data_IF_187026517902
#
_entry.id   IF_187026517902
#
_cell.length_a   1.000
_cell.length_b   1.000
_cell.length_c   1.000
_cell.angle_alpha   90.00
_cell.angle_beta   90.00
_cell.angle_gamma   90.00
#
_symmetry.space_group_name_H-M   'P 1'
#
loop_
_entity.id
_entity.type
_entity.pdbx_description
1 polymer ?
#
# COMPACT_ATOMS: atom_id res chain seq x y z
N UNK A 1 14.07 16.30 21.99
CA UNK A 1 12.66 15.67 21.70
C UNK A 1 12.18 13.95 21.41
N UNK A 2 11.76 14.03 22.42
CA UNK A 2 11.39 12.52 22.08
C UNK A 2 9.83 12.19 21.18
N UNK A 3 10.42 11.58 20.44
CA UNK A 3 9.45 10.87 19.63
C UNK A 3 8.64 9.70 20.36
N UNK A 4 7.80 10.29 20.63
CA UNK A 4 6.33 9.38 21.12
C UNK A 4 5.89 8.37 20.13
N UNK A 5 6.98 7.37 20.31
CA UNK A 5 6.00 5.75 19.79
C UNK A 5 4.80 5.75 20.22
N UNK A 6 3.97 6.31 19.00
CA UNK A 6 2.37 6.15 18.83
C UNK A 6 2.14 4.51 18.63
N UNK A 7 2.07 4.14 19.70
CA UNK A 7 2.07 2.51 19.62
C UNK A 7 0.61 1.82 18.97
N UNK A 8 0.75 2.06 17.75
CA UNK A 8 -0.47 1.92 16.74
C UNK A 8 -0.30 0.37 16.52
N UNK A 9 -1.73 -0.52 17.02
CA UNK A 9 -1.67 -1.70 16.91
C UNK A 9 -1.91 -2.29 14.97
N UNK A 10 -1.74 -1.21 14.19
CA UNK A 10 -1.53 -1.59 13.03
C UNK A 10 -0.68 -2.07 12.12
N UNK A 11 -0.25 -3.25 11.31
CA UNK A 11 0.86 -3.66 10.87
C UNK A 11 0.23 -4.55 9.41
N UNK A 12 1.19 -3.87 8.78
CA UNK A 12 1.16 -4.49 7.35
C UNK A 12 2.10 -5.61 7.18
N UNK A 13 1.87 -6.50 6.00
CA UNK A 13 2.27 -7.38 5.73
C UNK A 13 2.29 -7.27 3.85
N UNK A 14 3.41 -7.46 3.54
CA UNK A 14 3.73 -7.20 1.56
C UNK A 14 4.36 -8.48 1.33
N UNK A 15 3.65 -9.03 0.24
CA UNK A 15 4.13 -10.05 -0.85
C UNK A 15 3.75 -9.65 -2.26
N UNK A 16 5.07 -10.00 -3.00
CA UNK A 16 5.22 -9.35 -4.04
C UNK A 16 5.70 -10.41 -5.07
N UNK A 17 5.04 -11.17 -5.99
CA UNK A 17 5.70 -12.19 -6.62
C UNK A 17 6.55 -11.50 -8.03
N UNK A 18 7.49 -11.52 -7.97
CA UNK A 18 8.31 -10.88 -8.88
C UNK A 18 8.47 -11.66 -10.16
N UNK A 19 8.33 -12.70 -10.63
CA UNK A 19 7.75 -13.56 -11.69
C UNK A 19 6.68 -13.23 -11.96
N UNK A 20 5.33 -12.79 -11.72
CA UNK A 20 4.00 -12.55 -11.92
C UNK A 20 3.92 -11.08 -11.91
N UNK A 21 4.32 -10.58 -11.30
CA UNK A 21 3.92 -9.22 -10.83
C UNK A 21 3.20 -8.72 -9.86
N UNK A 22 2.35 -9.67 -9.47
CA UNK A 22 1.04 -10.23 -8.45
C UNK A 22 1.39 -9.47 -6.95
N UNK A 23 0.92 -9.02 -6.53
CA UNK A 23 1.06 -7.97 -5.38
C UNK A 23 -0.12 -8.16 -3.99
N UNK A 24 0.25 -7.74 -3.03
CA UNK A 24 -1.00 -8.21 -1.46
C UNK A 24 -0.46 -7.74 -0.26
N UNK A 25 -0.84 -6.56 -0.60
CA UNK A 25 -0.93 -5.36 0.98
C UNK A 25 -1.93 -5.84 2.09
N UNK A 26 -1.20 -6.49 3.29
CA UNK A 26 -1.97 -7.01 4.08
C UNK A 26 -2.58 -5.97 5.06
N UNK A 27 -2.99 -5.12 5.19
CA UNK A 27 -3.35 -4.05 6.70
C UNK A 27 -4.63 -4.66 7.32
N UNK A 28 -3.93 -4.80 8.81
CA UNK A 28 -4.60 -5.65 9.83
C UNK A 28 -4.58 -4.11 11.23
N UNK A 29 -5.74 -4.30 11.65
CA UNK A 29 -5.92 -3.39 13.15
C UNK A 29 -6.50 -4.62 14.09
N UNK A 30 -7.09 -4.06 15.05
CA UNK A 30 -7.37 -4.90 16.48
C UNK A 30 -9.08 -5.72 15.64
N UNK A 31 -9.27 -4.76 14.95
CA UNK A 31 -10.57 -5.25 14.92
C UNK A 31 -11.10 -5.88 13.45
N UNK A 32 -9.93 -5.62 12.41
CA UNK A 32 -10.12 -5.92 10.68
C UNK A 32 -8.82 -5.95 10.05
N UNK A 33 -8.87 -6.75 8.92
CA UNK A 33 -8.00 -7.15 7.89
C UNK A 33 -8.30 -7.16 6.65
N UNK A 34 -7.51 -6.09 5.96
CA UNK A 34 -7.95 -5.98 4.63
C UNK A 34 -6.82 -6.37 4.16
N UNK A 35 -7.02 -6.91 2.82
CA UNK A 35 -6.00 -7.18 1.47
C UNK A 35 -6.11 -6.32 0.37
N UNK A 36 -5.09 -5.09 -0.40
CA UNK A 36 -5.35 -4.70 -1.93
C UNK A 36 -4.33 -5.99 -2.36
N UNK A 37 -5.19 -5.97 -2.98
CA UNK A 37 -4.47 -7.09 -4.44
C UNK A 37 -4.81 -6.29 -5.71
N UNK A 38 -3.47 -6.76 -6.58
CA UNK A 38 -3.50 -6.22 -7.82
C UNK A 38 -2.23 -7.54 -8.54
N UNK A 39 -2.95 -7.81 -9.61
CA UNK A 39 -1.82 -8.41 -10.90
C UNK A 39 -0.46 -7.77 -11.72
N UNK A 40 -0.63 -6.63 -11.61
CA UNK A 40 0.34 -5.50 -12.00
C UNK A 40 1.04 -4.54 -11.19
N UNK A 41 2.34 -5.28 -10.29
CA UNK A 41 2.97 -4.40 -9.26
C UNK A 41 3.67 -3.06 -9.39
N UNK A 42 4.19 -3.14 -10.81
CA UNK A 42 4.76 -1.78 -11.40
C UNK A 42 3.57 -0.96 -11.54
N UNK A 43 2.52 -1.21 -11.81
CA UNK A 43 1.66 0.26 -11.89
C UNK A 43 0.70 0.16 -10.47
N UNK A 44 0.38 -1.04 -10.01
CA UNK A 44 -0.56 -0.84 -8.92
C UNK A 44 0.18 -0.17 -7.71
N UNK A 45 1.39 -0.73 -7.64
CA UNK A 45 1.79 -0.21 -6.52
C UNK A 45 2.02 1.46 -6.23
N UNK A 46 2.60 1.83 -7.43
CA UNK A 46 3.08 3.57 -7.04
C UNK A 46 1.09 4.28 -7.23
N UNK A 47 0.48 3.95 -7.71
CA UNK A 47 -0.80 4.36 -7.99
C UNK A 47 -1.37 4.35 -6.68
N UNK A 48 -1.18 3.04 -5.89
CA UNK A 48 -1.98 2.59 -4.42
C UNK A 48 -0.92 3.85 -3.46
N UNK A 49 0.27 4.19 -3.33
CA UNK A 49 0.95 4.64 -3.06
C UNK A 49 0.63 6.47 -2.90
N UNK A 50 0.29 6.98 -4.31
CA UNK A 50 -0.05 8.38 -4.80
C UNK A 50 -1.88 8.39 -4.22
N UNK A 51 -2.40 7.62 -4.49
CA UNK A 51 -3.66 7.89 -3.80
C UNK A 51 -3.96 7.93 -2.54
N UNK A 52 -3.30 7.36 -1.60
CA UNK A 52 -3.07 7.29 -0.57
C UNK A 52 -2.79 8.64 0.28
N UNK A 53 -1.57 8.63 -1.08
CA UNK A 53 -0.89 10.14 -0.41
C UNK A 53 -1.81 11.42 -0.76
N UNK A 54 -2.55 11.59 -1.84
CA UNK A 54 -3.33 12.42 -1.53
C UNK A 54 -4.63 12.51 -1.30
N UNK A 55 -5.34 11.59 -0.66
CA UNK A 55 -6.08 11.14 0.51
C UNK A 55 -5.51 11.76 1.36
N UNK A 56 -4.15 11.42 2.01
CA UNK A 56 -3.94 12.04 3.32
C UNK A 56 -3.92 13.39 3.17
N UNK A 57 -3.44 14.15 2.68
CA UNK A 57 -3.03 15.81 1.96
C UNK A 57 -4.04 16.20 2.46
N UNK A 58 -5.26 15.78 1.79
CA UNK A 58 -6.47 16.35 1.19
C UNK A 58 -6.99 16.53 0.04
N UNK A 59 -6.19 16.23 -0.74
CA UNK A 59 -6.42 17.04 -2.31
C UNK A 59 -7.18 16.11 -2.94
N UNK A 60 -7.65 14.71 -2.54
CA UNK A 60 -8.95 14.82 -2.93
C UNK A 60 -9.39 14.08 -1.99
N UNK A 61 -10.91 13.56 -2.06
CA UNK A 61 -11.97 12.72 -0.59
C UNK A 61 -11.83 11.18 -1.45
N UNK A 62 -11.59 10.67 -2.47
CA UNK A 62 -11.74 9.69 -3.04
C UNK A 62 -11.53 9.32 -4.26
N UNK A 63 -10.78 8.00 -4.26
CA UNK A 63 -10.29 7.44 -5.58
C UNK A 63 -11.08 6.24 -6.03
N UNK A 64 -10.87 5.94 -7.14
CA UNK A 64 -10.61 4.13 -7.39
C UNK A 64 -9.57 3.74 -7.97
N UNK A 65 -9.44 2.39 -7.47
CA UNK A 65 -8.00 1.97 -7.99
C UNK A 65 -8.58 0.57 -8.62
N UNK A 66 -8.31 0.11 -10.07
CA UNK A 66 -8.52 -0.77 -10.78
C UNK A 66 -7.68 -1.96 -10.62
N UNK A 67 -8.28 -3.05 -9.95
CA UNK A 67 -6.54 -4.14 -9.89
C UNK A 67 -6.52 -4.96 -11.61
N UNK A 68 -5.11 -4.11 -11.75
CA UNK A 68 -4.93 -4.35 -13.13
C UNK A 68 -4.57 -6.07 -13.10
N UNK A 69 -5.00 -7.16 -13.84
CA UNK A 69 -4.69 -8.19 -13.97
C UNK A 69 -5.94 -9.13 -13.01
N UNK A 70 -7.18 -8.30 -12.47
CA UNK A 70 -8.36 -8.92 -12.37
C UNK A 70 -9.27 -8.49 -12.23
N UNK A 71 -10.69 -8.55 -11.84
CA UNK A 71 -11.84 -7.78 -12.15
C UNK A 71 -12.13 -7.23 -11.20
N UNK A 72 -11.59 -7.08 -10.05
CA UNK A 72 -11.78 -6.35 -8.57
C UNK A 72 -11.26 -5.00 -8.99
N UNK A 73 -12.30 -3.80 -8.03
CA UNK A 73 -11.38 -2.42 -7.43
C UNK A 73 -11.85 -2.09 -6.43
N UNK A 74 -11.02 -1.18 -5.87
CA UNK A 74 -11.20 -0.44 -4.37
C UNK A 74 -11.40 1.04 -4.72
N UNK A 75 -12.55 1.01 -3.93
CA UNK A 75 -12.84 2.74 -3.81
C UNK A 75 -12.19 3.09 -2.43
N UNK A 76 -11.12 4.32 -2.10
CA UNK A 76 -10.70 4.53 -0.98
C UNK A 76 -11.08 6.08 -0.99
N UNK A 77 -11.69 5.95 0.27
CA UNK A 77 -12.17 7.61 0.29
C UNK A 77 -11.83 8.25 2.11
N UNK A 78 -11.93 9.14 2.19
CA UNK A 78 -11.61 9.84 3.48
C UNK A 78 -12.19 11.00 3.88
N UNK A 79 -12.42 11.16 5.00
CA UNK A 79 -13.06 12.34 5.75
C UNK A 79 -11.67 13.38 6.79
N UNK A 80 -10.38 12.57 6.82
CA UNK A 80 -9.52 13.20 6.49
C UNK A 80 -8.54 12.45 7.97
N UNK A 81 -9.94 12.17 8.59
CA UNK A 81 -9.39 11.01 10.04
C UNK A 81 -9.32 9.64 9.68
N UNK A 82 -10.17 9.53 9.12
CA UNK A 82 -10.88 7.98 8.90
C UNK A 82 -10.64 7.51 7.20
N UNK A 83 -10.07 6.45 7.10
CA UNK A 83 -10.27 6.22 5.62
C UNK A 83 -11.05 4.83 5.66
N UNK A 84 -11.89 5.02 4.40
CA UNK A 84 -12.78 4.07 4.25
C UNK A 84 -12.45 3.58 2.91
N UNK A 85 -13.09 2.45 2.68
CA UNK A 85 -12.28 1.38 1.69
C UNK A 85 -13.41 0.31 1.62
N UNK A 86 -13.84 0.24 0.10
CA UNK A 86 -14.75 -0.68 -0.39
C UNK A 86 -14.14 -1.38 -1.60
N UNK A 87 -14.03 -2.52 -1.23
CA UNK A 87 -13.54 -3.51 -2.20
C UNK A 87 -14.94 -4.09 -2.59
N UNK A 88 -15.03 -3.80 -4.17
CA UNK A 88 -16.15 -4.68 -5.00
C UNK A 88 -15.17 -6.23 -5.53
N UNK A 89 -15.32 -7.01 -4.71
CA UNK A 89 -15.18 -8.25 -5.41
C UNK A 89 -15.35 -8.96 -6.52
N UNK A 90 -14.84 -9.71 -7.58
CA UNK A 90 -15.74 -10.31 -8.47
C UNK A 90 -15.36 -11.71 -7.89
N UNK A 91 -14.58 -12.46 -7.20
CA UNK A 91 -14.60 -13.91 -6.81
C UNK A 91 -14.05 -13.71 -5.53
N UNK A 92 -14.67 -14.05 -4.04
CA UNK A 92 -16.30 -14.13 -4.61
C UNK A 92 -16.78 -12.69 -4.73
N UNK A 93 -18.02 -12.99 -5.28
CA UNK A 93 -18.81 -11.60 -5.57
C UNK A 93 -19.17 -11.14 -4.14
N UNK A 94 -19.20 -9.21 -3.98
CA UNK A 94 -19.52 -9.13 -2.58
C UNK A 94 -18.96 -7.61 -2.69
N UNK A 95 -19.58 -6.53 -1.90
CA UNK A 95 -18.60 -5.53 -1.49
C UNK A 95 -18.58 -5.38 -0.02
N UNK A 96 -17.57 -5.52 0.26
CA UNK A 96 -17.10 -5.79 1.60
C UNK A 96 -16.34 -4.21 2.11
N UNK A 97 -16.70 -3.48 3.07
CA UNK A 97 -16.89 -2.26 3.24
C UNK A 97 -14.97 -2.52 4.99
N UNK A 98 -14.43 -1.33 4.89
CA UNK A 98 -13.39 -1.38 6.24
C UNK A 98 -13.51 -0.11 6.50
N UNK A 99 -12.95 -0.06 7.26
CA UNK A 99 -12.58 1.61 7.93
C UNK A 99 -11.15 1.36 8.73
N UNK A 100 -10.77 2.41 8.81
CA UNK A 100 -9.39 2.37 9.28
C UNK A 100 -8.89 3.75 9.37
N UNK A 101 -7.99 4.37 10.98
CA UNK A 101 -7.28 5.88 11.14
C UNK A 101 -6.29 5.48 10.05
N UNK A 102 -6.87 6.83 9.57
CA UNK A 102 -6.28 6.98 8.04
C UNK A 102 -4.26 7.45 8.51
N UNK A 103 -4.43 8.18 9.26
CA UNK A 103 -2.75 8.19 9.74
C UNK A 103 -2.12 6.86 9.85
N UNK A 104 -2.67 6.09 10.91
CA UNK A 104 -2.24 4.75 11.77
C UNK A 104 -2.24 4.14 10.30
N UNK A 105 -3.20 3.89 9.27
CA UNK A 105 -2.85 3.11 8.07
C UNK A 105 -1.95 3.10 7.78
N UNK A 106 -1.44 4.22 7.24
CA UNK A 106 -0.42 5.43 6.46
C UNK A 106 1.11 4.75 6.95
N UNK A 107 1.25 5.21 8.29
CA UNK A 107 1.73 4.44 9.05
C UNK A 107 2.79 3.16 8.78
N UNK A 108 1.74 2.34 9.15
CA UNK A 108 1.70 0.71 8.24
C UNK A 108 2.19 0.08 7.36
N UNK A 109 1.62 0.96 6.34
CA UNK A 109 2.13 0.51 5.11
C UNK A 109 3.71 1.24 4.87
N UNK A 110 3.62 2.61 5.66
CA UNK A 110 5.26 2.81 4.93
C UNK A 110 6.14 1.95 6.02
N UNK A 111 6.01 1.49 7.52
CA UNK A 111 6.44 0.89 7.94
C UNK A 111 6.81 -0.54 7.06
N UNK A 112 5.44 -1.54 7.03
CA UNK A 112 5.82 -2.23 6.55
C UNK A 112 6.55 -2.96 5.33
N UNK A 113 6.37 -1.46 4.37
CA UNK A 113 7.24 -1.36 2.96
C UNK A 113 8.83 -1.35 2.98
N UNK A 114 9.04 -0.99 4.33
CA UNK A 114 10.14 -0.65 4.81
C UNK A 114 11.33 -1.78 5.24
N UNK A 115 10.62 -3.03 6.19
CA UNK A 115 10.78 -3.65 6.70
C UNK A 115 11.16 -4.49 5.63
N UNK A 116 10.01 -4.65 4.13
CA UNK A 116 9.88 -5.70 3.37
C UNK A 116 11.37 -5.34 2.48
N UNK A 117 11.28 -4.38 2.29
CA UNK A 117 13.09 -3.78 1.38
C UNK A 117 13.81 -3.58 2.21
N UNK A 118 14.10 -4.40 3.55
CA UNK A 118 15.16 -4.42 4.07
C UNK A 118 15.44 -5.59 4.37
N UNK A 119 14.36 -6.73 4.26
CA UNK A 119 14.60 -7.75 4.44
C UNK A 119 14.85 -8.41 2.94
N UNK A 120 14.17 -8.09 2.11
CA UNK A 120 15.20 -8.19 0.50
C UNK A 120 16.74 -7.47 0.37
N UNK A 121 17.11 -6.74 1.35
CA UNK A 121 18.32 -6.42 1.30
C UNK A 121 19.37 -7.58 1.89
N UNK A 122 19.10 -7.94 3.07
CA UNK A 122 19.30 -8.75 3.76
C UNK A 122 19.98 -10.02 3.37
N UNK A 123 18.57 -10.43 1.92
CA UNK A 123 18.38 -11.91 1.33
C UNK A 123 19.50 -11.24 0.33
N UNK A 124 20.14 -10.47 -0.09
CA UNK A 124 20.84 -9.85 -0.99
C UNK A 124 19.78 -9.69 -2.83
N UNK A 125 18.43 -9.96 -2.61
CA UNK A 125 17.96 -9.80 -3.90
C UNK A 125 17.82 -8.15 -4.24
N UNK A 126 17.70 -7.04 -3.18
CA UNK A 126 18.43 -5.37 -3.26
C UNK A 126 19.34 -5.12 -2.67
N UNK A 127 20.30 -4.22 -3.88
CA UNK A 127 19.60 -3.57 -4.97
C UNK A 127 19.53 -4.70 -6.12
N UNK A 128 18.46 -4.22 -7.02
CA UNK A 128 18.05 -5.10 -8.45
C UNK A 128 19.61 -5.14 -8.98
N UNK A 129 20.14 -6.53 -9.84
CA UNK A 129 21.21 -6.58 -10.30
C UNK A 129 21.02 -5.48 -11.94
N UNK A 130 20.02 -5.90 -12.27
CA UNK A 130 19.62 -5.11 -13.58
C UNK A 130 17.91 -4.68 -13.33
N UNK A 131 17.78 -3.39 -13.61
CA UNK A 131 16.39 -2.80 -13.86
C UNK A 131 15.55 -3.24 -14.83
N UNK A 132 14.75 -4.73 -14.73
CA UNK A 132 14.11 -4.95 -15.35
C UNK A 132 12.83 -4.33 -15.95
N UNK A 133 12.47 -4.18 -17.13
CA UNK A 133 11.63 -3.69 -17.96
C UNK A 133 10.32 -4.23 -17.05
N UNK A 134 9.17 -3.56 -15.89
CA UNK A 134 8.46 -3.30 -15.78
C UNK A 134 8.23 -4.40 -14.21
N UNK A 135 9.56 -4.45 -13.50
CA UNK A 135 9.73 -4.79 -12.16
C UNK A 135 9.05 -4.66 -11.02
N UNK A 136 8.24 -4.95 -10.38
CA UNK A 136 7.44 -4.70 -9.48
C UNK A 136 8.00 -4.24 -8.65
N UNK A 137 10.06 -3.85 -8.36
CA UNK A 137 10.16 -2.89 -7.31
C UNK A 137 11.00 -1.83 -8.22
N UNK A 138 11.40 -1.73 -9.37
CA UNK A 138 12.01 -1.08 -10.21
C UNK A 138 11.81 0.90 -9.85
N UNK A 139 12.54 1.57 -10.40
CA UNK A 139 12.81 2.64 -9.91
C UNK A 139 11.77 3.70 -9.50
N UNK A 140 10.56 3.63 -10.74
CA UNK A 140 8.87 3.89 -10.61
C UNK A 140 8.13 3.80 -9.09
N UNK A 141 8.55 2.17 -8.85
CA UNK A 141 8.28 2.16 -7.49
C UNK A 141 8.77 2.49 -6.35
N UNK A 142 10.06 2.59 -6.34
CA UNK A 142 11.20 3.04 -5.24
C UNK A 142 10.91 4.33 -5.10
N UNK A 143 10.62 4.99 -5.80
CA UNK A 143 10.28 6.79 -6.26
C UNK A 143 9.48 6.60 -5.65
N UNK A 144 8.12 6.01 -6.05
CA UNK A 144 7.16 6.11 -5.45
C UNK A 144 6.86 6.46 -3.42
N UNK A 145 7.36 5.28 -3.66
CA UNK A 145 7.62 5.02 -1.99
C UNK A 145 8.43 6.13 -1.01
N UNK A 146 9.26 6.40 -1.94
CA UNK A 146 10.08 7.43 -0.75
C UNK A 146 9.11 8.90 -1.06
N UNK A 147 8.65 9.29 -1.96
CA UNK A 147 7.61 10.09 -2.07
C UNK A 147 6.48 10.07 -0.74
N UNK A 148 6.08 8.94 -1.28
CA UNK A 148 5.01 8.44 -0.18
C UNK A 148 5.29 8.57 1.63
N UNK A 149 6.67 7.76 1.88
CA UNK A 149 7.36 7.72 3.56
C UNK A 149 7.96 9.19 3.83
N UNK A 150 7.97 9.79 2.72
CA UNK A 150 7.99 11.44 3.35
C UNK A 150 7.41 12.63 3.76
N UNK A 151 5.35 11.80 3.64
CA UNK A 151 4.36 12.34 4.11
C UNK A 151 4.72 12.20 5.95
N UNK A 152 5.17 11.53 5.93
CA UNK A 152 4.98 11.51 7.75
C UNK A 152 6.53 12.33 8.44
N UNK A 153 7.29 12.63 7.42
CA UNK A 153 8.66 13.05 8.43
C UNK A 153 7.97 14.87 8.12
N UNK A 154 7.04 14.96 7.47
CA UNK A 154 6.77 16.70 7.53
C UNK A 154 5.63 16.91 8.55
#
# INVERSE_FOLDING_TARGET
MEVGYINSNYRCFIDIRFSGGDIQFDVSSDTQLFSFKSGIGFIAIPNFFLTLASLYKGEISEARIDCDGNFDYYIFSSDRKMLFIEHHGHYPEGIFNYEFNLKDYILAICTGFQEYLQELEREGILPLKNQEFAHPLGDDVLNAFHDFSSLLSS
#
